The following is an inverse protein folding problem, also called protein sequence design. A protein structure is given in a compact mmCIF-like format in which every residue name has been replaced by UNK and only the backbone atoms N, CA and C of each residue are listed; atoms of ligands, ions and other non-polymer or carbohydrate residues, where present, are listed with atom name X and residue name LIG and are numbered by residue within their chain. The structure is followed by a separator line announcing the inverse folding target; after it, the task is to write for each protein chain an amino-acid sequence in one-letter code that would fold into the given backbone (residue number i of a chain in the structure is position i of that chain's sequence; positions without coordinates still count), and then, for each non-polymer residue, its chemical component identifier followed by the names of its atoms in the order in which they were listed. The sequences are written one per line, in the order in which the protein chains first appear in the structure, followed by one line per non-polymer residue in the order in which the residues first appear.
data_IF_757852593364
#
_entry.id   IF_757852593364
#
_cell.length_a   1.000
_cell.length_b   1.000
_cell.length_c   1.000
_cell.angle_alpha   90.00
_cell.angle_beta   90.00
_cell.angle_gamma   90.00
#
_symmetry.space_group_name_H-M   'P 1'
#
loop_
_entity.id
_entity.type
_entity.pdbx_description
1 polymer ?
#
# COMPACT_ATOMS: atom_id res chain seq x y z
N UNK A 1 0.61 3.03 21.09
CA UNK A 1 0.62 4.57 21.73
C UNK A 1 -0.01 5.40 20.84
N UNK A 2 -0.95 5.74 19.90
CA UNK A 2 -0.82 6.63 18.84
C UNK A 2 0.06 7.56 18.63
N UNK A 3 1.12 7.89 17.63
CA UNK A 3 1.57 9.50 17.84
C UNK A 3 1.00 10.49 17.29
N UNK A 4 0.68 11.41 18.32
CA UNK A 4 0.40 12.88 18.25
C UNK A 4 0.43 13.39 17.13
N UNK A 5 -0.36 13.93 15.95
CA UNK A 5 -0.39 14.38 14.26
C UNK A 5 -0.46 13.15 13.56
N UNK A 6 -0.07 11.90 13.55
CA UNK A 6 -0.67 10.90 12.77
C UNK A 6 -1.54 10.81 12.22
N UNK A 7 -2.26 10.65 10.96
CA UNK A 7 -3.23 10.08 10.38
C UNK A 7 -3.29 8.55 9.78
N UNK A 8 -4.06 7.70 9.66
CA UNK A 8 -4.28 6.58 9.57
C UNK A 8 -5.48 6.09 8.78
N UNK A 9 -4.43 5.32 7.15
CA UNK A 9 -5.84 4.81 6.11
C UNK A 9 -5.49 3.79 6.18
N UNK A 10 -7.04 3.06 5.79
CA UNK A 10 -6.56 1.41 4.85
C UNK A 10 -7.84 1.20 4.26
N UNK A 11 -7.99 0.10 3.42
CA UNK A 11 -9.25 -0.37 2.70
C UNK A 11 -9.87 -1.87 3.60
N UNK A 12 -11.19 -1.69 3.24
CA UNK A 12 -12.31 -2.87 3.80
C UNK A 12 -12.67 -3.11 2.81
N UNK A 13 -12.42 -4.40 1.84
CA UNK A 13 -13.23 -4.83 0.92
C UNK A 13 -14.41 -5.74 1.18
N UNK A 14 -15.25 -5.36 0.61
CA UNK A 14 -16.49 -6.26 1.26
C UNK A 14 -17.29 -6.78 -0.27
N UNK A 15 -17.96 -8.17 0.01
CA UNK A 15 -18.22 -9.02 -1.10
C UNK A 15 -20.09 -8.57 -1.14
N UNK A 16 -20.86 -8.24 -1.77
CA UNK A 16 -22.05 -7.93 -1.85
C UNK A 16 -22.62 -9.58 -2.37
N UNK A 17 -23.97 -10.09 -1.25
CA UNK A 17 -24.79 -10.99 -1.70
C UNK A 17 -26.43 -10.56 -1.67
N UNK A 18 -26.85 -10.03 -2.59
CA UNK A 18 -28.22 -9.38 -2.78
C UNK A 18 -28.57 -8.19 -2.20
N UNK A 19 -28.83 -8.00 -0.49
CA UNK A 19 -28.38 -7.15 0.16
C UNK A 19 -27.54 -7.04 1.18
N UNK A 20 -26.74 -7.94 1.38
CA UNK A 20 -26.04 -8.27 2.32
C UNK A 20 -24.51 -7.54 1.67
N UNK A 21 -23.83 -7.31 2.89
CA UNK A 21 -22.65 -7.34 2.55
C UNK A 21 -21.74 -8.25 3.54
N UNK A 22 -20.53 -8.80 3.25
CA UNK A 22 -19.94 -10.00 3.77
C UNK A 22 -18.52 -9.25 3.87
N UNK A 23 -16.98 -9.56 4.41
CA UNK A 23 -15.80 -9.04 4.65
C UNK A 23 -15.27 -9.79 3.46
N UNK A 24 -14.96 -9.39 2.00
CA UNK A 24 -14.27 -10.25 1.43
C UNK A 24 -12.53 -11.08 1.24
N UNK A 25 -12.26 -10.54 2.74
CA UNK A 25 -10.70 -10.66 3.11
C UNK A 25 -10.83 -11.38 4.73
N UNK A 26 -9.70 -11.91 5.19
CA UNK A 26 -10.08 -12.03 6.58
C UNK A 26 -9.31 -10.90 7.72
N UNK A 27 -8.58 -10.27 6.93
CA UNK A 27 -8.67 -8.86 7.68
C UNK A 27 -8.71 -7.34 6.37
N UNK A 28 -8.60 -6.60 7.11
CA UNK A 28 -8.21 -5.33 6.35
C UNK A 28 -7.74 -5.55 4.92
N UNK A 29 -8.08 -5.13 3.65
CA UNK A 29 -7.51 -5.61 2.43
C UNK A 29 -6.19 -4.62 2.81
N UNK A 30 -6.28 -3.24 3.22
CA UNK A 30 -5.17 -2.46 3.41
C UNK A 30 -3.68 -3.06 3.91
N UNK A 31 -3.76 -3.51 5.34
CA UNK A 31 -3.27 -5.10 6.21
C UNK A 31 -2.63 -6.00 5.44
N UNK A 32 -2.93 -6.26 4.38
CA UNK A 32 -3.39 -7.10 3.40
C UNK A 32 -1.75 -7.18 2.72
N UNK A 33 -2.67 -5.82 1.88
CA UNK A 33 -0.84 -5.47 1.09
C UNK A 33 0.33 -4.77 1.48
N UNK A 34 0.10 -4.61 3.05
CA UNK A 34 0.82 -4.16 4.06
C UNK A 34 1.70 -5.53 4.16
N UNK A 35 1.28 -6.30 4.24
CA UNK A 35 2.04 -7.70 4.48
C UNK A 35 2.83 -7.66 3.48
N UNK A 36 2.40 -8.00 2.27
CA UNK A 36 2.89 -8.44 1.35
C UNK A 36 3.80 -7.65 0.71
N UNK A 37 3.74 -6.15 0.97
CA UNK A 37 4.79 -5.26 0.61
C UNK A 37 5.86 -5.39 1.95
N UNK A 38 5.95 -5.74 3.18
CA UNK A 38 6.89 -5.78 3.79
C UNK A 38 7.69 -7.39 4.07
N UNK A 39 6.83 -8.49 2.80
CA UNK A 39 7.62 -9.74 2.65
C UNK A 39 8.35 -9.49 1.54
N UNK A 40 8.02 -8.63 0.94
CA UNK A 40 9.43 -8.49 -0.29
C UNK A 40 10.64 -7.95 -0.10
N UNK A 41 11.77 -7.85 -1.09
CA UNK A 41 13.16 -7.41 -1.10
C UNK A 41 13.58 -6.16 -0.60
N UNK A 42 12.61 -5.63 -1.18
CA UNK A 42 12.74 -4.27 -1.17
C UNK A 42 12.55 -3.37 0.11
N UNK A 43 11.65 -4.35 1.17
CA UNK A 43 11.07 -3.55 2.51
C UNK A 43 12.12 -3.59 3.27
N UNK A 44 13.46 -4.41 3.00
CA UNK A 44 14.65 -4.47 3.95
C UNK A 44 15.53 -3.26 4.46
N UNK A 45 15.45 -2.36 3.73
CA UNK A 45 15.88 -1.44 3.79
C UNK A 45 14.96 -0.01 4.42
N UNK A 46 13.92 -0.32 4.92
CA UNK A 46 12.65 0.50 5.24
C UNK A 46 12.71 -0.47 7.09
N UNK A 47 12.52 0.97 8.20
CA UNK A 47 12.50 0.73 9.37
C UNK A 47 11.09 0.58 9.63
N UNK A 48 10.53 -0.78 10.12
CA UNK A 48 9.43 -1.35 10.33
C UNK A 48 9.64 -2.15 11.85
N UNK A 49 8.87 -1.89 13.17
CA UNK A 49 9.41 -2.82 14.13
C UNK A 49 8.13 -3.75 14.06
N UNK A 50 8.74 -4.94 13.79
CA UNK A 50 6.65 -5.63 13.51
C UNK A 50 6.33 -5.84 14.93
N UNK A 51 7.38 -5.66 16.60
CA UNK A 51 6.39 -5.57 17.45
C UNK A 51 5.88 -4.40 17.95
N UNK A 52 5.93 -3.55 17.27
CA UNK A 52 4.94 -1.87 17.06
C UNK A 52 4.28 -1.57 16.30
N UNK A 53 3.42 -2.16 16.32
CA UNK A 53 1.54 -1.39 15.06
C UNK A 53 2.10 0.02 14.48
N UNK A 54 2.22 0.27 15.49
CA UNK A 54 2.53 1.63 15.29
C UNK A 54 3.71 3.04 15.27
N UNK A 55 4.93 1.60 14.66
CA UNK A 55 5.95 1.75 14.68
C UNK A 55 6.03 2.86 13.02
N UNK A 56 5.24 3.23 12.25
CA UNK A 56 5.22 3.52 11.06
C UNK A 56 4.20 4.97 10.93
N UNK A 57 4.78 6.12 10.41
CA UNK A 57 3.86 7.40 10.73
C UNK A 57 3.14 7.37 9.27
N UNK A 58 2.05 8.29 9.34
CA UNK A 58 1.11 8.04 8.40
C UNK A 58 0.74 7.25 7.56
N UNK A 59 0.36 5.67 7.90
CA UNK A 59 0.31 4.60 7.25
C UNK A 59 -1.04 4.52 6.48
N UNK A 60 -0.31 4.46 5.06
CA UNK A 60 -2.12 4.42 3.95
C UNK A 60 -1.81 3.62 3.22
N UNK A 61 -2.53 2.81 2.78
CA UNK A 61 -3.18 1.58 1.87
C UNK A 61 -5.20 2.39 1.55
N UNK A 62 -4.23 2.76 0.06
CA UNK A 62 -5.77 4.21 -0.97
C UNK A 62 -5.82 3.21 -2.46
N UNK A 63 -6.86 2.47 -2.66
CA UNK A 63 -7.47 2.84 -3.59
C UNK A 63 -6.90 3.76 -4.97
N UNK A 64 -6.42 3.46 -5.83
CA UNK A 64 -6.13 3.94 -6.56
C UNK A 64 -7.41 4.25 -8.14
N UNK A 65 -7.64 5.31 -8.75
CA UNK A 65 -8.54 5.43 -9.16
C UNK A 65 -7.74 4.95 -10.56
N UNK A 66 -9.32 4.27 -11.58
CA UNK A 66 -9.48 3.96 -12.78
C UNK A 66 -10.02 2.08 -13.00
N UNK A 67 -10.76 1.62 -11.60
CA UNK A 67 -10.69 0.00 -11.95
C UNK A 67 -12.48 0.57 -12.65
N UNK A 68 -12.78 1.77 -12.86
CA UNK A 68 -13.91 1.94 -13.85
C UNK A 68 -13.89 1.69 -15.17
N UNK A 69 -12.40 1.77 -15.62
CA UNK A 69 -11.98 2.00 -16.76
C UNK A 69 -10.54 1.10 -17.30
N UNK A 70 -10.44 0.07 -16.35
CA UNK A 70 -9.37 -1.18 -16.34
C UNK A 70 -8.04 -0.59 -15.83
N UNK A 71 -7.98 0.95 -15.51
CA UNK A 71 -6.64 1.10 -14.91
C UNK A 71 -5.71 2.03 -17.04
N UNK A 72 -6.75 2.35 -17.41
CA UNK A 72 -6.28 2.26 -18.65
C UNK A 72 -5.05 3.82 -18.94
N UNK A 73 -5.37 4.65 -18.05
CA UNK A 73 -4.69 5.67 -17.94
C UNK A 73 -3.02 5.30 -17.48
N UNK A 74 -2.55 4.44 -16.74
CA UNK A 74 -1.74 3.45 -16.19
C UNK A 74 -0.97 2.37 -17.91
N UNK A 75 -1.69 3.10 -18.64
CA UNK A 75 -1.58 2.03 -19.79
C UNK A 75 -1.45 0.14 -19.48
N UNK A 76 -2.33 -0.02 -18.41
CA UNK A 76 -2.91 -0.92 -18.02
C UNK A 76 -4.05 -1.29 -18.75
N UNK A 77 -4.09 -2.57 -19.38
CA UNK A 77 -5.56 -3.02 -19.72
C UNK A 77 -5.97 -4.85 -19.13
N UNK A 78 -6.60 -4.55 -17.85
CA UNK A 78 -7.01 -5.75 -16.98
C UNK A 78 -8.44 -6.18 -17.74
N UNK A 79 -8.94 -6.92 -18.10
CA UNK A 79 -10.35 -6.52 -18.44
C UNK A 79 -11.04 -7.22 -17.69
N UNK A 80 -12.66 -7.25 -16.98
CA UNK A 80 -13.49 -7.60 -16.22
C UNK A 80 -13.36 -7.50 -15.04
N UNK A 81 -12.41 -5.55 -14.86
CA UNK A 81 -12.34 -5.27 -13.36
C UNK A 81 -11.14 -6.11 -12.51
N UNK A 82 -10.72 -6.97 -12.63
CA UNK A 82 -10.32 -7.84 -12.51
C UNK A 82 -9.37 -7.52 -11.18
N UNK A 83 -8.15 -6.48 -11.09
CA UNK A 83 -7.22 -6.19 -10.20
C UNK A 83 -7.83 -4.90 -9.95
N UNK A 84 -7.51 -4.86 -8.31
CA UNK A 84 -7.50 -3.96 -7.56
C UNK A 84 -6.00 -2.94 -7.48
N UNK A 85 -5.69 -1.97 -7.61
CA UNK A 85 -4.47 -1.32 -7.69
C UNK A 85 -4.74 -0.70 -5.97
N UNK A 86 -3.59 -0.69 -5.51
CA UNK A 86 -4.01 -0.15 -4.33
C UNK A 86 -1.93 1.11 -4.38
N UNK A 87 -2.27 1.60 -3.72
CA UNK A 87 -0.89 2.55 -3.67
C UNK A 87 -0.54 2.75 -1.89
N UNK A 88 0.31 2.49 -1.54
CA UNK A 88 1.07 2.46 -0.30
C UNK A 88 1.72 3.42 0.11
N UNK A 89 1.52 4.74 1.60
CA UNK A 89 2.71 5.30 1.65
C UNK A 89 2.67 5.33 3.16
N UNK A 90 3.36 6.07 3.89
CA UNK A 90 4.13 5.82 5.17
C UNK A 90 5.28 7.39 4.80
N UNK A 91 5.67 7.81 6.10
CA UNK A 91 6.57 8.99 6.27
C UNK A 91 7.30 8.39 7.56
N UNK A 92 8.57 8.84 7.32
CA UNK A 92 9.32 8.98 8.61
C UNK A 92 9.36 10.35 9.39
N UNK A 93 7.89 10.93 9.50
CA UNK A 93 7.68 12.59 10.08
C UNK A 93 7.99 12.12 11.33
N UNK A 94 8.46 13.11 12.44
CA UNK A 94 8.51 13.03 13.84
C UNK A 94 9.47 11.27 14.36
N UNK A 95 10.28 11.10 13.61
CA UNK A 95 11.18 9.93 13.75
C UNK A 95 12.82 11.05 14.32
N UNK A 96 13.04 10.33 15.37
CA UNK A 96 15.00 11.21 15.88
C UNK A 96 15.65 11.18 14.85
N UNK A 97 15.38 9.89 14.13
CA UNK A 97 16.50 10.15 13.09
C UNK A 97 15.12 9.77 11.79
N UNK A 98 15.90 10.58 10.77
CA UNK A 98 15.25 10.51 9.42
C UNK A 98 15.82 9.14 9.03
N UNK A 99 14.54 8.44 8.33
CA UNK A 99 15.23 7.03 7.79
C UNK A 99 14.10 6.99 6.66
N UNK A 100 14.51 6.13 5.54
CA UNK A 100 13.69 5.83 4.25
C UNK A 100 12.25 5.60 4.53
N UNK A 101 11.29 6.17 3.25
CA UNK A 101 9.95 5.70 3.87
C UNK A 101 9.88 5.44 2.16
N UNK A 102 8.41 5.50 2.29
CA UNK A 102 7.78 4.81 0.36
C UNK A 102 6.59 6.22 0.38
N UNK A 103 6.21 6.49 -0.62
CA UNK A 103 5.25 7.51 -0.98
C UNK A 103 4.71 6.82 -2.07
N UNK A 104 3.40 6.58 -2.35
CA UNK A 104 3.00 5.95 -3.38
C UNK A 104 2.89 4.50 -4.19
N UNK A 105 3.56 3.79 -3.23
CA UNK A 105 4.18 2.37 -3.90
C UNK A 105 2.98 1.39 -3.78
N UNK A 106 3.15 1.25 -5.66
CA UNK A 106 2.31 0.67 -5.98
C UNK A 106 1.78 -1.27 -6.01
N UNK A 107 0.94 -2.31 -5.82
CA UNK A 107 0.45 -3.10 -6.07
C UNK A 107 -0.47 -3.73 -6.56
N UNK A 108 -1.05 -4.78 -7.14
CA UNK A 108 -2.21 -5.41 -7.63
C UNK A 108 -3.13 -5.92 -6.60
N UNK A 109 -4.01 -6.14 -6.13
CA UNK A 109 -5.26 -7.61 -5.72
C UNK A 109 -5.66 -8.18 -6.70
N UNK A 110 -5.74 -9.07 -6.79
CA UNK A 110 -6.62 -9.99 -8.04
C UNK A 110 -7.84 -10.88 -7.20
N UNK A 111 -8.91 -10.24 -7.88
CA UNK A 111 -10.13 -10.44 -6.99
C UNK A 111 -10.65 -11.99 -7.69
N UNK A 112 -9.71 -12.80 -8.14
CA UNK A 112 -10.47 -14.13 -8.66
C UNK A 112 -8.97 -14.99 -7.43
N UNK A 113 -7.85 -14.64 -7.82
CA UNK A 113 -7.11 -15.61 -6.78
C UNK A 113 -7.36 -14.96 -5.60
N UNK A 114 -7.08 -13.86 -4.94
CA UNK A 114 -6.92 -13.24 -4.03
C UNK A 114 -5.69 -13.10 -3.64
N UNK A 115 -4.56 -12.93 -4.11
CA UNK A 115 -3.28 -12.92 -4.09
C UNK A 115 -3.02 -11.51 -4.54
N UNK A 116 -1.83 -10.46 -3.77
CA UNK A 116 -1.08 -9.68 -4.06
C UNK A 116 0.17 -9.73 -5.07
N UNK A 117 0.43 -8.97 -6.50
CA UNK A 117 1.08 -8.72 -7.19
C UNK A 117 1.97 -7.55 -7.73
N UNK A 118 3.18 -6.98 -8.35
CA UNK A 118 3.51 -6.20 -8.82
C UNK A 118 3.85 -6.44 -10.27
N UNK A 119 2.75 -5.73 -10.95
CA UNK A 119 3.03 -6.07 -12.71
C UNK A 119 4.65 -5.25 -12.69
N UNK A 120 4.88 -5.57 -14.10
CA UNK A 120 6.12 -5.23 -14.51
C UNK A 120 6.23 -3.49 -14.88
N UNK A 121 4.74 -3.04 -15.61
CA UNK A 121 4.71 -1.75 -15.23
C UNK A 121 4.68 -0.95 -14.46
N UNK A 122 4.71 -1.74 -13.18
CA UNK A 122 5.43 -0.71 -11.77
C UNK A 122 6.31 -0.80 -11.26
N UNK A 123 7.20 -1.03 -11.95
CA UNK A 123 8.88 -1.32 -11.51
C UNK A 123 9.42 0.55 -11.51
N UNK A 124 9.26 0.71 -12.61
CA UNK A 124 10.00 2.44 -12.58
C UNK A 124 9.77 3.10 -11.15
N UNK A 125 7.84 3.54 -11.64
CA UNK A 125 7.26 4.09 -10.66
C UNK A 125 7.19 3.46 -8.78
N UNK A 126 7.38 2.41 -8.83
CA UNK A 126 7.89 1.98 -7.56
C UNK A 126 9.41 1.91 -6.96
N UNK A 127 10.28 1.89 -8.29
CA UNK A 127 11.71 2.39 -7.91
C UNK A 127 11.95 3.52 -7.07
N UNK A 128 11.14 5.01 -7.89
CA UNK A 128 10.80 6.13 -7.51
C UNK A 128 9.82 6.26 -6.27
N UNK A 129 8.85 5.28 -5.58
CA UNK A 129 8.04 5.66 -4.43
C UNK A 129 9.63 5.29 -3.67
N UNK A 130 10.47 4.96 -3.38
CA UNK A 130 11.46 4.81 -2.22
C UNK A 130 12.25 6.26 -2.17
N UNK A 131 11.93 6.51 -0.77
CA UNK A 131 12.34 7.84 -0.22
C UNK A 131 13.53 7.46 0.83
N UNK A 132 14.83 8.12 0.70
CA UNK A 132 15.42 8.37 1.30
C UNK A 132 15.70 9.86 1.92
N UNK A 133 15.57 10.10 3.28
CA UNK A 133 16.28 11.05 3.56
C UNK A 133 17.76 11.80 2.79
N UNK A 134 17.46 13.42 2.85
CA UNK A 134 18.46 13.86 2.12
C UNK A 134 19.60 14.00 2.74
N UNK A 135 20.64 13.80 2.59
CA UNK A 135 21.81 13.78 3.12
C UNK A 135 22.46 14.89 3.91
N UNK A 136 22.15 15.21 5.13
CA UNK A 136 22.45 16.49 5.67
C UNK A 136 21.43 18.03 5.50
N UNK A 137 20.74 18.20 6.50
CA UNK A 137 20.92 19.67 6.50
C UNK A 137 20.75 19.32 8.36
N UNK A 138 22.20 19.69 8.73
CA UNK A 138 22.53 19.97 10.30
C UNK A 138 21.50 20.92 10.93
#
# INVERSE_FOLDING_TARGET
MQKLGAGYQTLFLYRRSGHEFSSATSKPLGDLAWDYFFGLPVSKKLHRDPKERDSLNHVQAVLIQGLENDYAWMTQHWPDSRYLVISLSFDAQGEDKPAPWIEAWRCVYDLKTGEFSVPPAFAEHNAKAFKTPRPGRK
#
